data_IF_058074588837
#
_entry.id   IF_058074588837
#
_cell.length_a   1.000
_cell.length_b   1.000
_cell.length_c   1.000
_cell.angle_alpha   90.00
_cell.angle_beta   90.00
_cell.angle_gamma   90.00
#
_symmetry.space_group_name_H-M   'P 1'
#
loop_
_entity.id
_entity.type
_entity.pdbx_description
1 polymer ?
#
# COMPACT_ATOMS: atom_id res chain seq x y z
N UNK A 1 -0.17 -17.67 10.55
CA UNK A 1 0.20 -17.69 8.77
C UNK A 1 0.08 -16.16 8.48
N UNK A 2 1.04 -15.71 8.05
CA UNK A 2 0.75 -14.35 7.16
C UNK A 2 -0.48 -14.03 6.69
N UNK A 3 -0.59 -12.80 6.87
CA UNK A 3 -2.06 -12.76 6.68
C UNK A 3 -1.54 -12.70 5.08
N UNK A 4 -2.60 -12.48 4.10
CA UNK A 4 -2.52 -13.16 2.58
C UNK A 4 -3.01 -11.52 1.80
N UNK A 5 -1.48 -10.97 1.85
CA UNK A 5 -1.63 -10.10 1.13
C UNK A 5 -1.97 -9.97 -0.42
N UNK A 6 -2.05 -10.65 -1.23
CA UNK A 6 -1.99 -10.84 -2.34
C UNK A 6 -3.17 -10.18 -2.91
N UNK A 7 -3.47 -9.97 -4.25
CA UNK A 7 -4.86 -9.55 -4.63
C UNK A 7 -4.48 -7.42 -4.99
N UNK A 8 -5.82 -7.14 -5.15
CA UNK A 8 -6.06 -5.51 -5.46
C UNK A 8 -6.67 -5.10 -3.98
N UNK A 9 -6.36 -3.67 -3.61
CA UNK A 9 -6.54 -3.12 -2.27
C UNK A 9 -6.51 -1.61 -2.69
N UNK A 10 -7.45 -1.33 -2.20
CA UNK A 10 -7.68 0.41 -1.81
C UNK A 10 -7.37 0.88 -0.80
N UNK A 11 -6.33 1.79 -0.60
CA UNK A 11 -6.04 2.60 0.56
C UNK A 11 -6.26 3.77 0.76
N UNK A 12 -7.09 4.32 1.63
CA UNK A 12 -7.66 5.37 1.59
C UNK A 12 -7.32 6.36 2.97
N UNK A 13 -6.46 7.39 2.67
CA UNK A 13 -6.14 8.03 3.30
C UNK A 13 -7.26 9.33 4.05
N UNK A 14 -6.85 9.88 5.26
CA UNK A 14 -7.47 10.56 6.17
C UNK A 14 -7.60 12.12 5.03
N UNK A 15 -6.48 12.09 4.35
CA UNK A 15 -5.91 13.49 3.58
C UNK A 15 -7.08 13.43 1.79
N UNK A 16 -7.51 12.40 1.77
CA UNK A 16 -8.76 12.04 0.47
C UNK A 16 -8.23 11.48 -0.56
N UNK A 17 -6.52 11.08 -0.45
CA UNK A 17 -6.06 10.62 -1.27
C UNK A 17 -6.42 9.31 -1.51
N UNK A 18 -6.50 8.79 -2.48
CA UNK A 18 -7.29 7.21 -2.81
C UNK A 18 -5.87 6.02 -3.57
N UNK A 19 -4.83 5.26 -3.13
CA UNK A 19 -3.78 4.65 -3.42
C UNK A 19 -4.81 3.19 -4.54
N UNK A 20 -4.84 2.71 -4.98
CA UNK A 20 -5.27 1.14 -5.83
C UNK A 20 -3.67 0.50 -6.08
N UNK A 21 -3.72 -0.58 -5.50
CA UNK A 21 -2.99 -1.36 -5.07
C UNK A 21 -2.99 -2.70 -5.36
N UNK A 22 -1.87 -3.38 -6.18
CA UNK A 22 -1.91 -4.55 -6.86
C UNK A 22 -0.56 -5.20 -6.26
N UNK A 23 -1.02 -5.95 -5.06
CA UNK A 23 0.24 -7.28 -5.10
C UNK A 23 -0.24 -8.40 -6.05
N UNK A 24 0.62 -9.44 -6.87
CA UNK A 24 0.86 -9.96 -7.65
C UNK A 24 1.22 -11.42 -6.97
N UNK A 25 1.99 -10.93 -6.25
CA UNK A 25 2.45 -12.65 -5.49
C UNK A 25 3.08 -11.82 -3.75
N UNK A 26 3.30 -12.98 -3.29
CA UNK A 26 3.51 -12.60 -1.92
C UNK A 26 4.77 -13.91 -1.38
N UNK A 27 6.07 -13.63 -0.91
CA UNK A 27 7.20 -14.81 -0.35
C UNK A 27 7.04 -15.35 0.62
N UNK A 28 6.95 -16.42 0.98
CA UNK A 28 7.13 -17.40 2.02
C UNK A 28 7.29 -16.88 3.55
N UNK A 29 8.46 -15.59 3.22
CA UNK A 29 9.24 -14.78 4.61
C UNK A 29 8.04 -13.48 4.74
N UNK A 30 7.10 -13.04 3.74
CA UNK A 30 5.93 -12.45 3.83
C UNK A 30 6.29 -10.73 3.49
N UNK A 31 7.58 -11.03 2.32
CA UNK A 31 7.56 -9.97 1.71
C UNK A 31 6.60 -9.68 0.10
N UNK A 32 6.54 -8.59 -0.07
CA UNK A 32 5.86 -8.68 -1.76
C UNK A 32 6.21 -7.65 -2.33
N UNK A 33 6.87 -6.86 -2.33
CA UNK A 33 7.49 -6.12 -3.32
C UNK A 33 7.78 -6.51 -4.54
N UNK A 34 7.66 -7.78 -4.96
CA UNK A 34 7.61 -8.38 -6.32
C UNK A 34 6.68 -8.55 -7.37
N UNK A 35 7.01 -7.05 -8.09
CA UNK A 35 6.08 -6.60 -9.15
C UNK A 35 4.96 -5.96 -8.54
N UNK A 36 4.73 -5.69 -7.47
CA UNK A 36 3.65 -4.76 -7.04
C UNK A 36 3.69 -3.50 -7.24
N UNK A 37 2.52 -2.92 -7.36
CA UNK A 37 2.79 -1.58 -8.19
C UNK A 37 1.33 -0.71 -7.42
N UNK A 38 1.22 0.44 -7.67
CA UNK A 38 0.46 1.32 -6.95
C UNK A 38 -0.44 2.48 -8.12
N UNK A 39 -1.20 2.80 -7.97
CA UNK A 39 -1.70 4.10 -8.70
C UNK A 39 -1.99 4.68 -7.69
N UNK A 40 -1.98 6.32 -7.95
CA UNK A 40 -2.81 7.41 -7.04
C UNK A 40 -3.43 8.82 -8.25
N UNK A 41 -4.19 9.35 -8.05
CA UNK A 41 -4.93 9.87 -9.02
C UNK A 41 -3.35 11.12 -9.48
N UNK A 42 -2.82 11.59 -8.34
CA UNK A 42 -1.92 13.10 -8.34
C UNK A 42 -0.65 12.57 -8.53
N UNK A 43 -0.31 11.29 -8.19
CA UNK A 43 1.00 10.58 -8.16
C UNK A 43 1.54 10.16 -9.41
N UNK A 44 0.56 9.39 -9.66
CA UNK A 44 0.88 8.75 -11.05
C UNK A 44 0.75 6.95 -10.85
N UNK A 45 2.03 6.49 -11.15
CA UNK A 45 1.95 4.98 -11.04
C UNK A 45 3.18 4.85 -9.84
N UNK A 46 3.04 4.08 -9.07
CA UNK A 46 4.11 3.81 -7.93
C UNK A 46 5.00 2.17 -8.39
N UNK A 47 6.04 1.85 -7.71
CA UNK A 47 6.20 0.34 -7.28
C UNK A 47 6.76 0.60 -5.85
N UNK A 48 6.20 -0.52 -5.05
CA UNK A 48 6.33 -1.12 -4.33
C UNK A 48 8.03 -1.56 -3.68
N UNK A 49 8.57 -1.03 -2.49
CA UNK A 49 9.76 -1.71 -2.17
C UNK A 49 9.87 -1.59 -0.77
N UNK A 50 10.85 -2.83 -0.03
CA UNK A 50 10.58 -2.48 1.44
C UNK A 50 9.40 -2.87 2.15
N UNK A 51 8.73 -3.66 0.97
CA UNK A 51 7.18 -4.16 1.73
C UNK A 51 7.40 -6.00 2.42
N UNK A 52 6.62 -5.77 3.44
CA UNK A 52 6.60 -6.86 4.11
C UNK A 52 5.32 -7.01 5.12
N UNK A 53 4.65 -8.05 5.05
CA UNK A 53 3.65 -8.17 5.47
C UNK A 53 3.95 -9.66 6.91
N UNK A 54 3.13 -9.43 8.30
CA UNK A 54 3.04 -10.87 9.13
C UNK A 54 1.72 -10.91 9.49
N UNK A 55 1.38 -11.48 10.38
CA UNK A 55 0.11 -11.81 11.20
C UNK A 55 -0.37 -10.38 11.63
N UNK A 56 0.02 -9.32 12.02
CA UNK A 56 -0.16 -8.41 12.32
C UNK A 56 -0.06 -7.05 12.09
N UNK A 57 1.12 -6.78 11.15
CA UNK A 57 1.84 -5.62 10.70
C UNK A 57 2.04 -5.41 9.42
N UNK A 58 1.88 -4.35 8.29
CA UNK A 58 1.95 -4.45 7.30
C UNK A 58 2.65 -3.19 6.80
N UNK A 59 4.12 -2.93 6.73
CA UNK A 59 4.71 -1.76 5.95
C UNK A 59 5.11 -2.31 4.68
N UNK A 60 5.51 -1.10 3.84
CA UNK A 60 6.20 -0.97 2.66
C UNK A 60 6.11 0.58 1.92
N UNK A 61 7.26 0.44 1.35
CA UNK A 61 7.42 2.19 0.92
C UNK A 61 7.40 1.91 -0.96
N UNK A 62 6.33 2.93 -0.99
CA UNK A 62 6.25 3.31 -2.14
C UNK A 62 7.02 4.22 -2.94
N UNK A 63 7.70 4.29 -4.09
CA UNK A 63 8.25 5.49 -4.49
C UNK A 63 7.08 5.98 -6.33
N UNK A 64 7.06 7.00 -5.87
CA UNK A 64 6.23 7.47 -6.97
C UNK A 64 6.86 7.87 -8.60
N UNK A 65 5.94 7.72 -9.52
CA UNK A 65 6.40 8.41 -10.83
C UNK A 65 6.79 9.72 -10.30
N UNK A 66 6.22 10.60 -9.92
CA UNK A 66 5.93 11.97 -9.52
C UNK A 66 7.58 12.18 -8.62
N UNK A 67 8.49 11.84 -8.53
CA UNK A 67 9.68 11.55 -7.55
C UNK A 67 8.93 11.60 -5.48
N UNK A 68 8.11 11.57 -5.26
CA UNK A 68 7.37 11.27 -3.84
C UNK A 68 7.97 10.09 -3.42
N UNK A 69 7.98 9.87 -2.03
CA UNK A 69 8.36 8.52 -1.31
C UNK A 69 7.50 8.49 -0.14
N UNK A 70 6.48 7.62 -0.84
CA UNK A 70 5.52 7.49 0.55
C UNK A 70 5.76 6.21 1.43
N UNK A 71 6.24 6.50 2.46
CA UNK A 71 6.38 5.05 3.44
C UNK A 71 5.26 4.83 4.62
N UNK A 72 4.40 3.49 4.72
CA UNK A 72 3.35 2.78 4.89
C UNK A 72 3.46 2.02 6.07
N UNK A 73 3.01 2.17 7.43
CA UNK A 73 2.91 1.33 8.15
C UNK A 73 1.26 1.39 9.00
N UNK A 74 0.95 -0.14 8.46
CA UNK A 74 -0.42 -0.38 9.16
C UNK A 74 -0.23 -2.13 10.14
N UNK A 75 -1.48 -1.76 10.97
CA UNK A 75 -1.47 -3.18 11.48
C UNK A 75 -3.05 -3.74 11.29
N UNK A 76 -3.28 -5.06 11.07
CA UNK A 76 -4.74 -5.63 11.34
C UNK A 76 -5.18 -5.49 12.98
N UNK A 77 -6.41 -4.92 12.31
CA UNK A 77 -7.53 -4.88 13.80
C UNK A 77 -7.99 -6.36 14.07
N UNK A 78 -8.71 -6.75 14.81
CA UNK A 78 -9.58 -8.17 15.34
C UNK A 78 -10.59 -8.29 14.19
N UNK A 79 -10.62 -7.30 13.21
CA UNK A 79 -11.55 -7.46 12.50
C UNK A 79 -11.06 -7.48 10.91
N UNK A 80 -9.52 -8.00 11.10
CA UNK A 80 -8.95 -8.14 9.99
C UNK A 80 -8.68 -6.95 8.75
N UNK A 81 -8.84 -5.77 9.34
CA UNK A 81 -9.03 -4.59 8.70
C UNK A 81 -7.59 -3.93 8.77
N UNK A 82 -6.58 -3.75 7.84
CA UNK A 82 -5.34 -3.00 8.03
C UNK A 82 -5.81 -1.76 8.09
N UNK A 83 -5.45 -0.89 9.19
CA UNK A 83 -4.89 0.55 9.58
C UNK A 83 -4.06 1.10 9.69
N UNK A 84 -3.56 2.24 9.03
CA UNK A 84 -1.94 2.36 9.57
C UNK A 84 -2.00 4.14 9.46
N UNK A 85 -0.63 4.85 9.16
CA UNK A 85 0.00 5.94 9.20
C UNK A 85 1.06 5.32 7.88
N UNK A 86 1.13 6.77 7.05
CA UNK A 86 1.90 6.88 6.17
C UNK A 86 2.59 8.64 6.24
N UNK A 87 4.07 8.29 5.78
CA UNK A 87 4.61 9.48 5.60
C UNK A 87 5.25 10.16 4.50
N UNK A 88 5.96 11.07 4.00
CA UNK A 88 6.67 11.40 2.91
C UNK A 88 8.04 11.17 2.99
N UNK A 89 8.91 10.53 2.95
CA UNK A 89 10.42 10.37 2.85
C UNK A 89 10.66 12.06 2.93
N UNK A 90 10.32 12.17 2.24
CA UNK A 90 10.98 13.68 1.35
C UNK A 90 10.26 14.95 2.19
N UNK A 91 9.44 14.74 2.78
CA UNK A 91 8.66 15.56 3.94
C UNK A 91 8.34 15.01 5.07
N UNK A 92 9.04 14.44 5.76
CA UNK A 92 8.36 13.85 6.55
C UNK A 92 7.58 14.11 7.85
N UNK A 93 7.09 15.93 7.82
CA UNK A 93 6.05 16.16 8.76
C UNK A 93 4.31 15.90 7.81
N UNK A 94 4.51 15.91 7.03
CA UNK A 94 3.57 15.15 5.55
C UNK A 94 3.30 14.05 6.05
N UNK A 95 2.08 13.56 7.46
CA UNK A 95 1.92 12.37 7.85
C UNK A 95 0.05 12.30 7.54
N UNK A 96 -0.06 11.30 7.42
CA UNK A 96 -1.72 10.99 7.24
C UNK A 96 -2.10 9.44 7.74
N UNK A 97 -3.37 9.36 8.31
CA UNK A 97 -4.16 8.28 8.65
C UNK A 97 -4.32 7.47 7.55
N UNK A 98 -4.52 6.22 7.56
CA UNK A 98 -4.69 5.15 6.16
C UNK A 98 -5.85 3.98 6.75
N UNK A 99 -6.63 3.51 5.89
CA UNK A 99 -6.80 2.03 5.88
C UNK A 99 -7.07 1.82 4.64
N UNK A 100 -6.98 0.19 4.53
CA UNK A 100 -6.53 -0.31 3.34
C UNK A 100 -8.23 -1.54 3.56
N UNK A 101 -9.00 -1.61 2.22
CA UNK A 101 -9.75 -2.23 2.01
C UNK A 101 -9.88 -3.19 0.63
N UNK A 102 -9.83 -4.37 0.43
CA UNK A 102 -10.27 -5.22 -1.29
C UNK A 102 -10.60 -4.56 -1.99
N UNK A 103 -9.56 -4.18 -3.16
CA UNK A 103 -10.22 -3.13 -4.21
C UNK A 103 -10.93 -4.21 -5.05
N UNK A 104 -12.09 -3.73 -6.16
CA UNK A 104 -12.98 -4.44 -6.80
C UNK A 104 -12.10 -4.65 -7.83
N UNK A 105 -11.82 -5.71 -8.58
CA UNK A 105 -10.82 -6.27 -9.45
C UNK A 105 -10.51 -5.21 -10.90
N UNK A 106 -11.00 -3.61 -10.73
CA UNK A 106 -11.13 -2.95 -11.99
C UNK A 106 -9.93 -1.47 -11.94
N UNK A 107 -8.26 -2.46 -11.45
CA UNK A 107 -7.42 -1.44 -11.38
C UNK A 107 -6.86 -0.86 -12.84
N UNK A 108 -7.18 -1.86 -13.78
CA UNK A 108 -6.28 -0.91 -15.12
C UNK A 108 -7.44 -1.01 -16.47
N UNK A 109 -8.28 -0.25 -16.08
CA UNK A 109 -8.73 -0.10 -17.74
C UNK A 109 -7.38 0.36 -18.63
N UNK A 110 -8.39 -0.33 -19.66
CA UNK A 110 -6.95 -0.55 -21.44
C UNK A 110 -6.31 1.01 -21.16
N UNK A 111 -5.08 1.32 -21.30
CA UNK A 111 -4.38 2.59 -21.90
C UNK A 111 -4.90 2.89 -23.31
#
# INVERSE_FOLDING_TARGET
MPFDVRGNWQIVQTSGHIVDMNVPDENPDGTFDYGATAHEKLSGNGTLSDARASDSEAVFLISWSNGARGRYSGHFDFQGRLTGVCHDETHPSSVASWYAKRGNGDLFGPM
#
